data_IF_281066285332
#
_entry.id   IF_281066285332
#
_cell.length_a   1.000
_cell.length_b   1.000
_cell.length_c   1.000
_cell.angle_alpha   90.00
_cell.angle_beta   90.00
_cell.angle_gamma   90.00
#
_symmetry.space_group_name_H-M   'P 1'
#
loop_
_entity.id
_entity.type
_entity.pdbx_description
1 polymer ?
#
# COMPACT_ATOMS: atom_id res chain seq x y z
N UNK A 1 -34.63 38.04 39.37
CA UNK A 1 -33.30 38.09 40.61
C UNK A 1 -32.43 38.02 40.16
N UNK A 2 -31.91 39.18 39.96
CA UNK A 2 -30.53 40.39 38.85
C UNK A 2 -29.14 39.72 40.24
N UNK A 3 -28.48 39.19 39.68
CA UNK A 3 -27.24 38.92 40.54
C UNK A 3 -26.56 40.17 39.80
N UNK A 4 -25.71 41.26 40.74
CA UNK A 4 -24.59 42.12 39.92
C UNK A 4 -23.48 41.55 40.57
N UNK A 5 -22.73 41.33 39.21
CA UNK A 5 -21.19 41.08 40.08
C UNK A 5 -20.73 42.72 39.99
N UNK A 6 -20.04 43.10 41.24
CA UNK A 6 -19.29 43.60 41.52
C UNK A 6 -17.64 43.89 40.90
N UNK A 7 -17.21 44.55 39.95
CA UNK A 7 -15.82 44.62 40.08
C UNK A 7 -15.26 45.42 40.58
N UNK A 8 -14.38 45.47 42.09
CA UNK A 8 -13.50 45.68 42.45
C UNK A 8 -12.02 46.48 42.02
N UNK A 9 -11.88 47.60 41.43
CA UNK A 9 -11.06 47.98 40.83
C UNK A 9 -10.12 48.36 41.73
N UNK A 10 -8.82 47.79 41.87
CA UNK A 10 -7.12 48.23 42.21
C UNK A 10 -6.39 48.47 40.84
N UNK A 11 -6.57 49.82 40.92
CA UNK A 11 -6.00 50.52 39.71
C UNK A 11 -4.27 49.83 39.07
N UNK A 12 -5.07 49.74 38.01
CA UNK A 12 -3.50 50.39 36.78
C UNK A 12 -3.81 50.58 35.63
N UNK A 13 -3.57 51.93 35.46
CA UNK A 13 -4.31 52.54 33.80
C UNK A 13 -3.61 52.07 32.91
N UNK A 14 -4.69 51.29 31.57
CA UNK A 14 -4.63 50.69 30.63
C UNK A 14 -5.55 50.40 29.53
N UNK A 15 -5.34 51.55 28.79
CA UNK A 15 -6.34 51.89 27.34
C UNK A 15 -7.68 50.66 27.45
N UNK A 16 -8.63 51.41 26.73
CA UNK A 16 -10.61 51.03 27.21
C UNK A 16 -10.71 50.04 26.23
N UNK A 17 -10.84 49.36 26.54
CA UNK A 17 -11.58 47.72 25.44
C UNK A 17 -12.90 48.07 25.30
N UNK A 18 -13.16 48.39 24.30
CA UNK A 18 -14.75 48.79 23.92
C UNK A 18 -15.69 47.44 24.84
N UNK A 19 -17.07 48.28 24.98
CA UNK A 19 -17.65 47.28 25.82
C UNK A 19 -18.49 46.00 24.72
N UNK A 20 -18.42 46.25 23.58
CA UNK A 20 -18.76 45.39 22.15
C UNK A 20 -17.60 44.63 22.20
N UNK A 21 -16.60 44.39 22.58
CA UNK A 21 -15.58 43.05 22.82
C UNK A 21 -15.98 42.42 23.61
N UNK A 22 -16.69 42.74 24.38
CA UNK A 22 -17.16 41.80 25.69
C UNK A 22 -18.21 41.27 25.31
N UNK A 23 -19.05 41.34 24.75
CA UNK A 23 -20.46 41.25 23.81
C UNK A 23 -20.64 39.79 23.17
N UNK A 24 -19.43 40.04 22.54
CA UNK A 24 -19.12 39.25 21.10
C UNK A 24 -18.20 37.50 21.82
N UNK A 25 -17.23 38.38 23.09
CA UNK A 25 -16.78 37.03 23.20
C UNK A 25 -17.69 36.23 24.05
N UNK A 26 -18.46 36.73 24.58
CA UNK A 26 -19.90 35.50 25.39
C UNK A 26 -20.93 34.95 24.57
N UNK A 27 -20.65 36.00 22.80
CA UNK A 27 -21.60 35.10 21.82
C UNK A 27 -20.92 34.07 22.08
N UNK A 28 -19.43 33.99 21.18
CA UNK A 28 -18.95 32.97 20.61
C UNK A 28 -18.38 32.11 21.42
N UNK A 29 -18.92 32.00 22.83
CA UNK A 29 -18.42 31.40 23.57
C UNK A 29 -19.61 30.65 24.21
N UNK A 30 -21.01 31.24 23.86
CA UNK A 30 -22.30 30.36 23.95
C UNK A 30 -22.44 29.37 22.60
N UNK A 31 -21.86 29.73 21.63
CA UNK A 31 -22.24 29.47 20.41
C UNK A 31 -21.46 28.12 20.26
N UNK A 32 -19.81 28.16 20.49
CA UNK A 32 -18.88 26.65 20.84
C UNK A 32 -19.50 26.02 21.98
N UNK A 33 -19.87 26.46 23.20
CA UNK A 33 -20.43 25.10 23.96
C UNK A 33 -21.81 24.63 23.51
N UNK A 34 -22.47 25.08 22.71
CA UNK A 34 -24.02 24.49 21.73
C UNK A 34 -23.28 23.93 20.70
N UNK A 35 -22.42 24.25 19.72
CA UNK A 35 -21.86 23.27 19.16
C UNK A 35 -20.88 21.58 19.62
N UNK A 36 -19.94 22.16 20.83
CA UNK A 36 -19.59 21.04 21.36
C UNK A 36 -20.49 20.58 21.81
N UNK A 37 -21.61 20.82 22.61
CA UNK A 37 -23.00 19.57 23.09
C UNK A 37 -23.15 19.18 22.03
N UNK A 38 -23.87 19.75 20.86
CA UNK A 38 -24.15 19.06 19.77
C UNK A 38 -23.44 17.84 19.35
N UNK A 39 -22.07 17.87 19.43
CA UNK A 39 -21.04 17.20 18.75
C UNK A 39 -20.98 15.96 19.94
N UNK A 40 -21.15 16.30 20.86
CA UNK A 40 -21.04 15.04 22.43
C UNK A 40 -22.13 14.22 22.24
N UNK A 41 -23.45 15.14 21.92
CA UNK A 41 -24.81 14.56 21.56
C UNK A 41 -24.74 13.27 20.69
N UNK A 42 -24.11 13.65 19.33
CA UNK A 42 -23.68 12.78 17.90
C UNK A 42 -23.19 11.67 18.55
N UNK A 43 -21.69 12.06 19.14
CA UNK A 43 -20.58 10.88 19.84
C UNK A 43 -21.37 9.85 21.11
N UNK A 44 -22.75 10.30 21.21
CA UNK A 44 -23.18 9.68 22.89
C UNK A 44 -24.49 8.30 22.16
N UNK A 45 -24.63 8.76 20.88
CA UNK A 45 -25.64 7.67 20.22
C UNK A 45 -24.86 6.47 19.23
N UNK A 46 -23.38 6.56 19.66
CA UNK A 46 -22.27 5.44 19.06
C UNK A 46 -22.31 4.39 19.82
N UNK A 47 -22.64 4.22 21.56
CA UNK A 47 -21.71 3.60 21.62
C UNK A 47 -23.22 2.57 22.47
N UNK A 48 -23.37 1.37 21.41
CA UNK A 48 -23.88 0.67 21.98
C UNK A 48 -24.89 -0.59 21.11
N UNK A 49 -24.18 -0.92 20.20
CA UNK A 49 -24.83 -1.94 19.26
C UNK A 49 -23.31 -2.97 19.13
N UNK A 50 -22.84 -3.25 19.79
CA UNK A 50 -22.01 -4.72 18.89
C UNK A 50 -22.09 -4.91 17.64
N UNK A 51 -21.97 -4.12 16.78
CA UNK A 51 -22.60 -4.74 15.10
C UNK A 51 -21.74 -6.04 14.90
N UNK A 52 -22.51 -7.10 14.99
CA UNK A 52 -22.08 -8.31 13.96
C UNK A 52 -21.98 -8.27 12.81
N UNK A 53 -22.15 -7.08 12.40
CA UNK A 53 -21.85 -6.79 10.94
C UNK A 53 -20.92 -6.28 10.38
N UNK A 54 -19.98 -5.88 10.77
CA UNK A 54 -18.42 -5.29 10.75
C UNK A 54 -17.55 -6.07 10.40
N UNK A 55 -17.28 -6.26 8.93
CA UNK A 55 -15.88 -7.30 8.57
C UNK A 55 -14.74 -6.68 8.54
N UNK A 56 -13.82 -7.25 9.00
CA UNK A 56 -12.53 -6.72 9.15
C UNK A 56 -11.18 -7.43 7.46
N UNK A 57 -10.68 -5.96 7.11
CA UNK A 57 -9.45 -6.21 5.92
C UNK A 57 -8.35 -5.82 6.25
N UNK A 58 -7.50 -6.80 6.23
CA UNK A 58 -6.10 -6.81 6.35
C UNK A 58 -5.27 -6.05 5.28
N UNK A 59 -5.12 -4.50 4.63
CA UNK A 59 -4.42 -4.74 3.74
C UNK A 59 -2.87 -3.61 3.61
N UNK A 60 -2.23 -4.57 2.95
CA UNK A 60 -1.05 -3.96 2.82
C UNK A 60 -1.11 -2.52 2.42
N UNK A 61 0.45 -1.77 2.47
CA UNK A 61 0.12 -0.33 2.24
C UNK A 61 -0.11 0.29 0.47
N UNK A 62 0.95 -1.10 -0.27
CA UNK A 62 0.11 -1.14 -1.62
C UNK A 62 -0.88 -1.05 -2.18
N UNK A 63 -1.33 -2.19 -1.66
CA UNK A 63 -3.17 -2.03 -2.20
C UNK A 63 -4.63 -1.40 -1.18
N UNK A 64 -4.28 -0.73 -0.11
CA UNK A 64 -4.88 -0.44 0.49
C UNK A 64 -5.57 0.69 0.20
N UNK A 65 -5.20 1.64 -0.91
CA UNK A 65 -6.39 2.74 -1.25
C UNK A 65 -6.64 2.00 -2.39
N UNK A 66 -7.04 1.03 -3.50
CA UNK A 66 -7.90 -0.13 -3.75
C UNK A 66 -8.87 -0.63 -2.88
N UNK A 67 -8.31 -0.71 -1.98
CA UNK A 67 -9.52 -1.77 -0.88
C UNK A 67 -10.44 -0.82 -0.32
N UNK A 68 -9.82 0.38 -0.01
CA UNK A 68 -10.65 1.91 0.66
C UNK A 68 -11.56 2.21 -0.76
N UNK A 69 -11.46 1.98 -2.08
CA UNK A 69 -11.98 2.36 -2.73
C UNK A 69 -12.80 1.22 -3.25
N UNK A 70 -13.03 -0.27 -3.08
CA UNK A 70 -14.06 -1.23 -2.76
C UNK A 70 -14.72 -1.05 -1.76
N UNK A 71 -14.34 -0.73 -0.28
CA UNK A 71 -15.23 -0.78 0.46
C UNK A 71 -16.12 0.16 0.21
N UNK A 72 -16.02 1.86 -0.57
CA UNK A 72 -16.33 2.88 -0.63
C UNK A 72 -17.68 2.26 -1.58
N UNK A 73 -17.40 1.59 -2.71
CA UNK A 73 -18.45 1.65 -3.98
C UNK A 73 -19.44 0.09 -3.85
N UNK A 74 -18.78 -0.74 -3.30
CA UNK A 74 -19.77 -1.55 -2.63
C UNK A 74 -20.43 -1.25 -1.44
N UNK A 75 -20.79 -0.13 -0.50
CA UNK A 75 -21.50 0.40 0.62
C UNK A 75 -22.57 0.80 0.01
N UNK A 76 -22.24 1.44 -1.04
CA UNK A 76 -23.18 1.86 -2.07
C UNK A 76 -24.63 0.80 -2.33
N UNK A 77 -23.64 -0.42 -2.84
CA UNK A 77 -24.98 -1.24 -3.36
C UNK A 77 -24.98 -2.02 -2.02
N UNK A 78 -24.97 -2.19 -1.08
CA UNK A 78 -24.88 -3.42 0.18
C UNK A 78 -25.14 -2.39 1.58
N UNK A 79 -25.62 -1.70 1.84
CA UNK A 79 -25.79 -0.88 2.61
C UNK A 79 -26.11 -1.65 3.96
N UNK A 80 -26.29 -3.29 3.99
CA UNK A 80 -26.28 -3.47 5.39
C UNK A 80 -24.86 -3.98 6.26
N UNK A 81 -23.77 -3.59 5.39
CA UNK A 81 -22.79 -4.81 5.82
C UNK A 81 -21.38 -3.72 5.74
N UNK A 82 -20.59 -3.31 7.17
CA UNK A 82 -19.81 -2.85 7.01
C UNK A 82 -18.42 -3.23 6.88
N UNK A 83 -17.33 -2.66 6.11
CA UNK A 83 -16.03 -3.15 5.77
C UNK A 83 -15.11 -2.17 6.61
N UNK A 84 -13.77 -3.04 7.64
CA UNK A 84 -13.41 -1.48 8.28
C UNK A 84 -11.59 -2.66 7.43
N UNK A 85 -11.02 -1.14 7.21
CA UNK A 85 -9.43 -1.76 7.87
C UNK A 85 -8.87 -2.11 8.73
N UNK A 86 -8.42 -2.84 9.33
CA UNK A 86 -7.47 -3.30 10.58
C UNK A 86 -6.11 -3.00 10.09
N UNK A 87 -5.28 -2.36 11.21
CA UNK A 87 -4.12 -2.34 10.98
C UNK A 87 -2.88 -3.52 12.07
N UNK A 88 -1.91 -3.92 11.70
CA UNK A 88 -0.80 -4.35 12.41
C UNK A 88 -1.31 -5.64 12.36
N UNK A 89 -1.15 -6.96 13.95
CA UNK A 89 -0.92 -8.41 14.09
C UNK A 89 -2.57 -7.96 13.99
N UNK A 90 -3.45 -7.88 14.19
CA UNK A 90 -4.95 -7.70 14.31
C UNK A 90 -5.39 -9.07 13.42
N UNK A 91 -6.20 -9.88 13.67
CA UNK A 91 -6.74 -10.95 13.31
C UNK A 91 -7.75 -9.97 12.38
N UNK A 92 -7.63 -10.51 11.25
CA UNK A 92 -9.17 -10.37 9.93
C UNK A 92 -9.43 -11.34 9.44
N UNK A 93 -10.65 -10.99 8.84
CA UNK A 93 -11.92 -11.56 8.43
C UNK A 93 -11.25 -11.97 6.80
N UNK A 94 -10.58 -11.23 6.27
CA UNK A 94 -9.96 -11.00 4.55
C UNK A 94 -8.53 -9.98 5.28
N UNK A 95 -7.45 -10.73 4.50
CA UNK A 95 -6.26 -10.46 4.07
C UNK A 95 -5.55 -10.49 2.71
N UNK A 96 -5.26 -9.22 2.46
CA UNK A 96 -4.51 -9.18 1.19
C UNK A 96 -3.33 -9.14 1.56
N UNK A 97 -2.86 -10.02 0.35
CA UNK A 97 -1.06 -10.51 0.22
C UNK A 97 -0.71 -10.45 -1.13
N UNK A 98 0.55 -10.07 -1.40
CA UNK A 98 1.26 -10.36 -2.57
C UNK A 98 1.16 -12.15 -2.63
N UNK A 99 0.81 -13.12 -3.34
CA UNK A 99 0.66 -14.85 -2.97
C UNK A 99 1.93 -15.16 -3.67
N UNK A 100 2.61 -15.51 -2.76
CA UNK A 100 3.84 -16.64 -2.88
C UNK A 100 3.19 -18.17 -3.19
N UNK A 101 3.82 -18.61 -4.48
CA UNK A 101 2.94 -19.89 -5.06
C UNK A 101 3.09 -21.01 -3.75
N UNK A 102 4.33 -20.91 -3.21
CA UNK A 102 4.15 -22.09 -1.94
C UNK A 102 3.57 -21.69 -0.80
N UNK A 103 2.35 -20.63 -0.05
CA UNK A 103 1.98 -20.18 0.53
C UNK A 103 0.00 -20.98 0.16
N UNK A 104 0.19 -21.05 -1.18
CA UNK A 104 -1.57 -22.15 -1.71
C UNK A 104 -1.54 -22.92 -1.00
N UNK A 105 -0.77 -23.83 -0.34
CA UNK A 105 -0.98 -24.94 0.74
C UNK A 105 -1.27 -24.51 2.20
N UNK A 106 -2.56 -23.62 2.12
CA UNK A 106 -2.82 -23.97 3.29
C UNK A 106 -3.96 -24.46 3.83
N UNK A 107 -3.98 -24.85 5.48
CA UNK A 107 -4.89 -25.22 5.76
C UNK A 107 -6.50 -24.95 5.31
N UNK A 108 -6.95 -26.57 5.78
CA UNK A 108 -8.56 -26.60 4.48
C UNK A 108 -9.53 -25.69 4.77
N UNK A 109 -8.94 -24.84 6.14
CA UNK A 109 -9.80 -23.48 6.38
C UNK A 109 -9.52 -22.39 5.88
N UNK A 110 -8.72 -21.86 5.04
CA UNK A 110 -8.19 -20.73 4.85
C UNK A 110 -7.79 -20.57 3.13
N UNK A 111 -9.25 -19.60 2.21
CA UNK A 111 -9.33 -19.63 0.77
C UNK A 111 -8.41 -18.54 -0.11
N UNK A 112 -7.77 -18.68 -0.64
CA UNK A 112 -7.01 -17.74 -1.48
C UNK A 112 -7.55 -17.58 -2.60
N UNK A 113 -7.86 -16.17 -3.16
CA UNK A 113 -8.09 -15.94 -4.37
C UNK A 113 -7.40 -14.73 -4.75
N UNK A 114 -7.30 -14.94 -6.18
CA UNK A 114 -6.20 -13.72 -7.09
C UNK A 114 -7.14 -12.59 -7.40
N UNK A 115 -6.94 -11.34 -7.43
CA UNK A 115 -7.98 -10.02 -7.46
C UNK A 115 -6.97 -9.57 -8.72
N UNK A 116 -5.05 -9.66 -8.86
CA UNK A 116 -4.44 -9.20 -9.98
C UNK A 116 -3.13 -9.16 -9.79
N UNK A 117 -2.49 -8.50 -10.39
CA UNK A 117 -0.83 -8.75 -9.75
C UNK A 117 -0.45 -7.48 -9.97
N UNK A 118 1.05 -7.57 -9.14
CA UNK A 118 1.81 -6.32 -8.62
C UNK A 118 3.33 -6.61 -9.17
N UNK A 119 3.77 -5.30 -9.56
CA UNK A 119 5.42 -5.41 -10.37
C UNK A 119 5.97 -4.81 -8.61
N UNK A 120 7.59 -5.30 -8.71
CA UNK A 120 8.07 -4.63 -7.82
C UNK A 120 9.52 -4.11 -8.68
N UNK A 121 9.87 -3.16 -8.48
CA UNK A 121 10.52 -2.25 -9.44
C UNK A 121 11.75 -1.59 -8.51
N UNK A 122 13.20 -2.15 -8.52
CA UNK A 122 14.66 -1.38 -8.17
C UNK A 122 14.54 0.17 -8.10
N UNK A 123 14.75 0.68 -7.04
CA UNK A 123 14.69 2.64 -7.12
C UNK A 123 15.68 3.10 -6.36
N UNK A 124 16.46 4.11 -6.99
CA UNK A 124 17.05 5.12 -5.73
C UNK A 124 16.32 6.82 -5.66
N UNK A 125 17.34 7.27 -4.92
CA UNK A 125 16.75 8.89 -4.47
C UNK A 125 17.53 9.11 -6.51
N UNK A 126 16.53 10.59 -6.49
CA UNK A 126 17.02 11.34 -7.89
C UNK A 126 18.09 11.88 -7.62
N UNK A 127 18.95 12.34 -8.69
CA UNK A 127 20.06 12.79 -8.11
C UNK A 127 21.33 12.26 -7.51
N UNK A 128 21.48 11.49 -6.89
CA UNK A 128 21.49 10.69 -5.45
C UNK A 128 23.08 10.29 -6.08
N UNK A 129 24.20 10.15 -5.21
CA UNK A 129 25.45 9.20 -5.97
C UNK A 129 25.20 7.64 -6.40
N UNK A 130 24.16 7.38 -5.37
CA UNK A 130 24.00 5.89 -6.46
C UNK A 130 23.15 5.88 -7.72
N UNK A 131 22.14 7.13 -7.85
CA UNK A 131 21.97 6.63 -9.11
C UNK A 131 22.93 7.18 -10.11
N UNK A 132 24.16 8.25 -10.13
CA UNK A 132 25.17 8.19 -10.69
C UNK A 132 26.20 7.15 -10.89
N UNK A 133 26.47 6.12 -10.13
CA UNK A 133 26.91 5.29 -10.23
C UNK A 133 26.41 4.11 -11.16
N UNK A 134 24.84 4.05 -11.30
CA UNK A 134 24.26 3.19 -12.21
C UNK A 134 23.20 3.77 -13.17
N UNK A 135 23.87 4.80 -13.52
CA UNK A 135 23.44 5.50 -14.69
C UNK A 135 24.49 5.35 -15.77
N UNK A 136 23.80 4.75 -16.90
CA UNK A 136 23.76 3.69 -17.99
C UNK A 136 24.06 2.66 -17.93
N UNK A 137 24.16 1.78 -16.76
CA UNK A 137 24.00 1.17 -16.52
C UNK A 137 22.87 -0.39 -16.51
N UNK A 138 22.81 -0.99 -17.52
CA UNK A 138 21.41 -1.94 -18.00
C UNK A 138 21.59 -3.48 -17.21
N UNK A 139 21.05 -3.12 -16.11
CA UNK A 139 21.50 -4.22 -15.29
C UNK A 139 20.02 -5.53 -15.24
N UNK A 140 21.09 -6.78 -16.00
CA UNK A 140 20.01 -8.00 -15.90
C UNK A 140 19.71 -8.64 -14.78
N UNK A 141 19.61 -9.82 -15.34
CA UNK A 141 18.84 -10.51 -13.65
C UNK A 141 20.11 -10.73 -12.54
N UNK A 142 20.68 -11.34 -13.48
CA UNK A 142 22.01 -11.47 -13.15
C UNK A 142 22.85 -10.33 -12.29
N UNK A 143 23.12 -8.88 -13.08
CA UNK A 143 23.53 -7.86 -12.49
C UNK A 143 22.57 -7.67 -10.97
N UNK A 144 21.35 -7.82 -11.42
CA UNK A 144 20.20 -7.08 -10.14
C UNK A 144 20.29 -7.84 -8.79
N UNK A 145 20.44 -9.73 -8.88
CA UNK A 145 21.32 -10.37 -7.77
C UNK A 145 22.43 -10.07 -7.38
N UNK A 146 23.36 -9.80 -8.36
CA UNK A 146 24.59 -9.22 -7.18
C UNK A 146 24.53 -7.78 -6.51
N UNK A 147 23.74 -7.00 -7.04
CA UNK A 147 23.67 -5.33 -6.62
C UNK A 147 22.35 -5.98 -5.13
N UNK A 148 21.60 -6.85 -4.86
CA UNK A 148 20.65 -7.06 -4.31
C UNK A 148 21.00 -7.70 -2.60
N UNK A 149 21.81 -8.46 -3.07
CA UNK A 149 22.10 -10.02 -3.01
C UNK A 149 23.41 -10.63 -2.07
N UNK A 150 23.53 -10.83 -1.20
CA UNK A 150 24.87 -11.41 -0.61
C UNK A 150 25.11 -12.92 -1.78
N UNK A 151 26.13 -12.47 -2.41
CA UNK A 151 27.38 -13.60 -3.19
C UNK A 151 27.36 -15.08 -2.53
N UNK A 152 27.22 -16.08 -3.23
CA UNK A 152 28.05 -17.17 -2.45
C UNK A 152 29.47 -17.07 -2.48
N UNK A 153 29.88 -17.83 -1.39
CA UNK A 153 31.55 -17.34 -1.34
C UNK A 153 32.47 -18.05 -1.80
N UNK A 154 32.02 -19.19 -2.88
CA UNK A 154 32.22 -20.02 -4.00
C UNK A 154 31.87 -19.55 -5.55
N UNK A 155 31.23 -17.90 -5.34
CA UNK A 155 31.22 -17.34 -6.80
C UNK A 155 32.69 -16.52 -6.89
N UNK A 156 33.51 -16.98 -8.05
CA UNK A 156 34.48 -16.58 -8.26
C UNK A 156 34.40 -15.52 -9.33
N UNK A 157 33.20 -14.82 -9.12
CA UNK A 157 32.67 -13.82 -10.37
C UNK A 157 33.30 -12.13 -9.83
N UNK A 158 33.45 -11.55 -10.55
CA UNK A 158 34.20 -10.53 -10.21
C UNK A 158 33.11 -9.53 -9.85
N UNK A 159 33.25 -9.30 -8.76
CA UNK A 159 32.11 -8.10 -8.23
C UNK A 159 32.68 -6.96 -8.63
N UNK A 160 31.51 -6.33 -8.84
CA UNK A 160 31.31 -4.45 -9.75
C UNK A 160 31.51 -3.88 -8.58
N UNK A 161 32.76 -3.45 -8.71
CA UNK A 161 33.52 -2.54 -8.06
C UNK A 161 32.38 -0.96 -7.40
N UNK A 162 31.19 -0.38 -8.61
CA UNK A 162 30.35 -0.02 -7.75
C UNK A 162 29.76 -0.59 -7.20
N UNK A 163 29.05 -1.61 -7.59
CA UNK A 163 27.96 -2.04 -6.49
C UNK A 163 28.13 -2.28 -4.95
N UNK A 164 29.84 -2.70 -4.68
CA UNK A 164 30.47 -2.20 -3.19
C UNK A 164 29.85 -1.27 -2.67
N UNK A 165 30.23 0.03 -3.14
CA UNK A 165 29.41 1.54 -2.68
C UNK A 165 28.37 1.21 -2.61
N UNK A 166 27.38 0.98 -3.13
CA UNK A 166 26.07 0.85 -2.93
C UNK A 166 25.63 0.53 -1.80
N UNK A 167 24.63 1.04 -0.70
CA UNK A 167 24.22 0.46 0.22
C UNK A 167 22.79 0.29 0.06
N UNK A 168 21.98 -1.44 -0.01
CA UNK A 168 20.67 -1.72 -0.27
C UNK A 168 19.67 -1.57 1.31
N UNK A 169 18.56 -1.09 0.98
CA UNK A 169 17.45 -0.82 1.95
C UNK A 169 16.83 -2.30 1.55
N UNK A 170 16.26 -2.87 2.32
CA UNK A 170 14.90 -3.82 1.96
C UNK A 170 14.43 -3.98 3.40
N UNK A 171 13.44 -4.69 3.14
CA UNK A 171 12.47 -4.79 4.16
C UNK A 171 12.21 -5.45 5.17
N UNK A 172 11.53 -5.75 6.09
CA UNK A 172 12.01 -7.10 7.11
C UNK A 172 11.56 -8.60 6.16
N UNK A 173 11.97 -9.28 6.92
CA UNK A 173 11.64 -10.60 6.37
C UNK A 173 10.32 -11.35 6.24
N UNK A 174 9.15 -10.50 6.87
CA UNK A 174 8.29 -10.75 7.05
C UNK A 174 7.28 -9.95 6.01
N UNK A 175 8.39 -8.49 5.02
CA UNK A 175 7.36 -7.69 4.12
C UNK A 175 7.42 -8.65 2.78
N UNK A 176 6.11 -8.66 2.01
CA UNK A 176 5.79 -9.66 1.16
C UNK A 176 6.14 -9.16 -0.51
N UNK A 177 6.47 -7.34 -0.17
CA UNK A 177 7.15 -7.09 -0.93
C UNK A 177 8.87 -7.26 -1.31
N UNK A 178 9.78 -7.65 -0.08
CA UNK A 178 10.63 -8.26 -0.17
C UNK A 178 10.86 -9.29 -0.23
N UNK A 179 10.17 -10.53 0.14
CA UNK A 179 10.02 -11.69 -0.58
C UNK A 179 10.04 -12.12 -2.11
N UNK A 180 8.81 -11.15 -2.33
CA UNK A 180 8.34 -11.05 -3.89
C UNK A 180 9.91 -10.91 -4.60
N UNK A 181 10.41 -9.67 -4.02
CA UNK A 181 11.30 -9.15 -5.25
C UNK A 181 12.53 -10.34 -5.07
N UNK A 182 12.96 -11.21 -3.87
CA UNK A 182 13.58 -11.99 -3.83
C UNK A 182 13.57 -13.33 -4.26
N UNK A 183 12.07 -14.12 -4.91
CA UNK A 183 11.82 -14.61 -5.47
C UNK A 183 11.93 -15.18 -6.68
N UNK A 184 11.63 -13.81 -6.85
CA UNK A 184 12.03 -13.57 -8.67
C UNK A 184 13.82 -13.77 -9.27
N UNK A 185 14.35 -13.71 -8.26
CA UNK A 185 15.81 -13.97 -8.46
C UNK A 185 16.14 -15.23 -8.18
N UNK A 186 15.49 -16.10 -7.56
CA UNK A 186 15.50 -17.27 -7.13
C UNK A 186 16.18 -17.45 -5.60
N UNK A 187 15.86 -16.38 -4.63
CA UNK A 187 16.34 -15.57 -3.54
C UNK A 187 15.54 -15.68 -2.47
N UNK A 188 15.76 -15.99 -1.16
CA UNK A 188 15.05 -15.91 0.05
C UNK A 188 15.39 -13.99 0.53
N UNK A 189 14.39 -14.11 0.96
CA UNK A 189 14.28 -12.47 1.46
C UNK A 189 15.42 -12.48 2.82
N UNK A 190 15.96 -12.99 3.52
CA UNK A 190 16.96 -13.13 4.18
C UNK A 190 18.42 -13.10 3.85
N UNK A 191 18.48 -13.13 2.02
CA UNK A 191 20.06 -12.92 1.76
C UNK A 191 20.02 -11.54 1.33
N UNK A 192 19.08 -10.62 1.19
CA UNK A 192 19.47 -9.35 1.19
C UNK A 192 20.73 -9.08 1.63
N UNK A 193 21.92 -8.37 0.91
CA UNK A 193 22.81 -7.65 1.37
C UNK A 193 22.21 -6.34 1.97
N UNK A 194 23.12 -5.34 2.92
CA UNK A 194 22.81 -3.91 3.34
C UNK A 194 22.34 -3.78 4.43
N UNK A 195 21.35 -3.08 4.53
CA UNK A 195 20.45 -3.06 5.84
C UNK A 195 18.89 -3.22 5.87
N UNK A 196 18.47 -3.56 6.53
CA UNK A 196 16.85 -3.90 6.93
C UNK A 196 16.27 -2.80 7.53
N UNK A 197 14.79 -2.71 7.24
CA UNK A 197 13.93 -1.53 7.14
C UNK A 197 12.76 -1.92 7.80
N UNK A 198 12.28 -2.25 9.01
CA UNK A 198 11.21 -2.80 9.98
C UNK A 198 10.05 -1.52 9.43
N UNK A 199 8.76 -2.16 9.49
CA UNK A 199 7.79 -1.32 9.36
C UNK A 199 7.26 -1.31 7.57
N UNK A 200 6.68 0.04 7.60
CA UNK A 200 5.92 0.00 6.31
C UNK A 200 6.89 0.22 5.07
N UNK A 201 6.67 -0.51 3.61
CA UNK A 201 7.72 -0.82 3.28
C UNK A 201 7.36 0.94 1.87
N UNK A 202 6.92 1.91 2.57
CA UNK A 202 7.17 3.10 2.19
C UNK A 202 8.53 3.79 2.55
N UNK A 203 8.46 3.33 3.69
CA UNK A 203 10.13 3.70 4.88
C UNK A 203 11.19 3.22 3.56
N UNK A 204 11.15 2.36 3.11
CA UNK A 204 12.39 2.23 1.87
C UNK A 204 12.46 3.45 1.22
N UNK A 205 11.37 3.76 0.54
CA UNK A 205 11.75 5.54 -0.08
C UNK A 205 12.35 6.30 0.88
N UNK A 206 12.14 6.23 2.01
CA UNK A 206 12.73 7.50 2.86
C UNK A 206 14.00 7.09 3.12
N UNK A 207 14.31 6.02 3.45
CA UNK A 207 15.45 5.12 3.42
C UNK A 207 16.06 5.77 2.64
N UNK A 208 16.28 5.36 0.99
CA UNK A 208 16.97 6.04 -0.13
C UNK A 208 17.17 7.70 -0.23
N UNK A 209 15.98 8.08 0.40
CA UNK A 209 16.12 9.39 0.09
C UNK A 209 17.11 10.57 0.81
N UNK A 210 17.71 9.31 2.24
CA UNK A 210 18.15 9.93 3.25
C UNK A 210 19.92 9.51 2.64
N UNK A 211 20.03 8.41 2.23
CA UNK A 211 20.79 7.80 1.98
C UNK A 211 21.27 8.31 0.27
N UNK A 212 22.72 9.11 -0.17
CA UNK A 212 22.77 9.27 -1.18
C UNK A 212 23.57 8.02 -1.77
N UNK A 213 23.98 6.88 -1.64
CA UNK A 213 24.08 5.45 -1.96
C UNK A 213 23.13 4.24 -1.49
N UNK A 214 21.81 5.03 -1.48
CA UNK A 214 20.87 4.11 -0.86
C UNK A 214 20.38 3.23 -2.31
N UNK A 215 19.70 1.87 -2.45
CA UNK A 215 19.23 1.64 -3.25
C UNK A 215 17.99 1.28 -2.76
N UNK A 216 16.89 0.98 -3.13
CA UNK A 216 16.10 -0.15 -2.76
C UNK A 216 14.66 -0.83 -3.70
N UNK A 217 13.92 -0.92 -3.62
CA UNK A 217 12.96 -2.15 -4.34
C UNK A 217 11.71 -1.32 -3.60
N UNK A 218 10.36 -1.30 -4.56
CA UNK A 218 9.04 -1.27 -3.95
C UNK A 218 8.18 -1.67 -5.03
N UNK A 219 6.77 -1.51 -5.07
CA UNK A 219 5.54 -1.53 -5.59
C UNK A 219 5.55 -0.33 -6.66
N UNK A 220 4.73 -0.46 -7.61
CA UNK A 220 4.28 0.72 -8.62
C UNK A 220 3.77 1.44 -7.39
N UNK A 221 2.65 1.22 -7.08
CA UNK A 221 1.87 2.44 -6.09
C UNK A 221 2.47 2.77 -4.97
N UNK A 222 3.57 2.53 -4.86
CA UNK A 222 4.55 2.86 -3.60
C UNK A 222 5.58 4.07 -4.77
N UNK A 223 5.75 3.62 -5.72
CA UNK A 223 6.73 4.51 -6.20
C UNK A 223 6.34 5.65 -7.57
N UNK A 224 5.23 5.27 -7.94
CA UNK A 224 4.25 6.39 -9.04
C UNK A 224 3.29 7.36 -8.08
N UNK A 225 2.97 8.09 -8.23
CA UNK A 225 2.37 9.01 -7.79
C UNK A 225 0.72 8.44 -8.75
N UNK A 226 -0.30 8.06 -7.65
CA UNK A 226 -1.09 7.65 -8.36
C UNK A 226 -2.43 8.72 -9.23
N UNK A 227 -1.98 9.78 -8.94
CA UNK A 227 -2.98 10.98 -9.17
C UNK A 227 -2.53 11.32 -10.46
N UNK A 228 -1.11 11.97 -10.98
CA UNK A 228 -0.56 12.51 -11.85
C UNK A 228 -0.16 11.20 -12.51
N UNK A 229 -0.42 10.32 -12.14
CA UNK A 229 0.81 8.99 -13.03
C UNK A 229 2.03 8.73 -13.04
N UNK A 230 2.32 10.03 -12.73
CA UNK A 230 4.22 9.99 -12.88
C UNK A 230 4.70 9.20 -12.00
N UNK A 231 6.05 8.90 -12.08
CA UNK A 231 7.45 8.64 -10.68
C UNK A 231 7.57 9.29 -10.20
N UNK A 232 7.94 9.00 -9.17
CA UNK A 232 7.54 10.45 -8.12
C UNK A 232 8.83 11.37 -7.65
N UNK A 233 8.75 12.37 -8.48
CA UNK A 233 9.79 13.48 -8.25
C UNK A 233 11.02 13.27 -7.69
N UNK A 234 10.88 12.78 -6.38
CA UNK A 234 11.95 12.03 -5.30
C UNK A 234 12.92 10.60 -6.19
N UNK A 235 12.27 10.06 -6.97
CA UNK A 235 12.95 8.98 -6.80
C UNK A 235 13.27 8.99 -8.61
N UNK A 236 14.00 8.11 -8.84
CA UNK A 236 14.62 7.14 -10.33
C UNK A 236 14.30 5.81 -10.59
N UNK A 237 13.91 5.32 -11.88
CA UNK A 237 14.50 3.88 -11.34
C UNK A 237 15.76 3.36 -11.56
N UNK A 238 16.04 2.19 -11.43
CA UNK A 238 17.56 1.55 -11.37
C UNK A 238 17.29 1.39 -13.19
N UNK A 239 18.16 1.63 -13.89
CA UNK A 239 18.50 1.06 -15.18
C UNK A 239 18.76 -0.23 -15.50
N UNK A 240 17.30 -1.02 -16.35
CA UNK A 240 16.76 -2.47 -17.01
C UNK A 240 17.86 -3.05 -17.78
N UNK A 241 17.91 -3.92 -18.06
CA UNK A 241 18.51 -4.29 -19.44
C UNK A 241 17.11 -5.13 -20.47
N UNK A 242 16.27 -4.01 -20.65
CA UNK A 242 15.37 -4.41 -21.33
C UNK A 242 15.12 -4.29 -22.69
N UNK A 243 13.96 -4.71 -23.31
CA UNK A 243 13.88 -4.24 -24.90
C UNK A 243 13.67 -3.20 -25.22
N UNK A 244 14.31 -2.14 -26.09
CA UNK A 244 13.78 -1.17 -26.15
C UNK A 244 12.32 -0.76 -26.04
N UNK A 245 11.54 -1.48 -26.49
CA UNK A 245 10.07 -0.49 -26.62
C UNK A 245 9.43 -0.97 -24.72
N UNK A 246 9.80 -2.15 -24.03
CA UNK A 246 9.96 -1.99 -22.98
C UNK A 246 10.20 -1.01 -21.85
N UNK A 247 11.67 -0.92 -22.35
CA UNK A 247 12.32 0.00 -21.62
C UNK A 247 12.20 1.35 -21.95
N UNK A 248 11.38 1.89 -22.83
CA UNK A 248 10.44 3.32 -23.12
C UNK A 248 9.50 3.32 -22.21
N UNK A 249 8.71 2.24 -21.97
CA UNK A 249 7.59 2.22 -21.38
C UNK A 249 7.67 2.68 -19.91
N UNK A 250 9.38 2.04 -19.03
CA UNK A 250 9.38 2.57 -17.96
C UNK A 250 9.69 3.89 -17.94
N UNK A 251 10.15 4.91 -19.16
CA UNK A 251 10.13 6.63 -18.66
C UNK A 251 8.93 7.51 -18.84
N UNK A 252 8.04 6.54 -19.00
CA UNK A 252 6.41 7.07 -18.97
C UNK A 252 5.89 7.40 -18.06
N UNK A 253 4.47 6.82 -18.61
CA UNK A 253 3.23 7.06 -17.52
C UNK A 253 3.48 5.94 -16.40
N UNK A 254 2.76 5.55 -15.76
CA UNK A 254 2.11 4.44 -14.59
C UNK A 254 1.70 3.40 -15.55
N UNK A 255 0.89 4.34 -16.73
CA UNK A 255 -0.46 3.48 -17.48
C UNK A 255 0.43 2.65 -18.44
N UNK A 256 1.74 3.64 -18.87
CA UNK A 256 2.20 2.71 -19.89
C UNK A 256 3.11 1.68 -19.62
N UNK A 257 3.49 1.77 -18.06
CA UNK A 257 4.25 0.44 -17.56
C UNK A 257 3.31 -0.66 -17.09
N UNK A 258 2.29 -0.57 -16.51
CA UNK A 258 1.51 -1.00 -16.17
C UNK A 258 0.64 -1.94 -17.68
N UNK A 259 0.46 -1.37 -19.00
CA UNK A 259 0.19 -2.03 -20.12
C UNK A 259 1.60 -3.08 -20.70
N UNK A 260 2.34 -2.19 -20.43
CA UNK A 260 3.57 -3.49 -21.19
C UNK A 260 4.04 -4.38 -20.36
N UNK A 261 3.95 -4.53 -18.62
CA UNK A 261 3.97 -5.61 -17.47
C UNK A 261 2.86 -7.11 -18.13
N UNK A 262 1.75 -6.20 -18.40
CA UNK A 262 0.40 -6.89 -18.66
C UNK A 262 0.80 -7.74 -19.77
N UNK A 263 1.37 -7.23 -20.86
CA UNK A 263 1.98 -8.14 -22.16
C UNK A 263 3.19 -8.48 -21.97
N UNK A 264 4.08 -8.25 -21.15
CA UNK A 264 5.34 -8.97 -21.64
C UNK A 264 5.74 -9.13 -19.91
N UNK A 265 6.84 -10.11 -19.51
CA UNK A 265 7.03 -10.61 -18.36
C UNK A 265 8.72 -10.74 -18.02
N UNK A 266 9.22 -9.62 -18.58
CA UNK A 266 11.02 -9.04 -18.17
C UNK A 266 10.98 -9.88 -16.85
N UNK A 267 12.74 -10.69 -17.11
CA UNK A 267 13.34 -11.48 -15.64
C UNK A 267 13.84 -10.40 -14.51
N UNK A 268 14.06 -8.75 -15.23
CA UNK A 268 14.36 -7.98 -14.18
C UNK A 268 13.27 -7.17 -13.57
N UNK A 269 11.96 -7.92 -13.82
CA UNK A 269 11.14 -6.88 -13.26
C UNK A 269 10.29 -8.48 -12.34
N UNK A 270 10.11 -8.06 -10.89
CA UNK A 270 9.07 -9.38 -9.96
C UNK A 270 8.11 -8.80 -10.44
N UNK A 271 7.15 -9.14 -10.79
CA UNK A 271 5.51 -9.88 -10.66
C UNK A 271 4.80 -11.12 -10.61
N UNK A 272 4.41 -10.45 -9.18
CA UNK A 272 3.83 -11.94 -8.55
C UNK A 272 2.38 -11.41 -8.46
N UNK A 273 1.34 -12.70 -8.13
CA UNK A 273 -0.22 -12.06 -7.74
C UNK A 273 -0.90 -11.66 -6.77
N UNK A 274 -1.54 -10.98 -6.48
CA UNK A 274 -1.59 -9.91 -5.34
C UNK A 274 -3.30 -10.96 -4.84
N UNK A 275 -3.26 -11.26 -3.85
CA UNK A 275 -4.66 -12.49 -3.71
C UNK A 275 -5.47 -12.20 -2.01
N UNK A 276 -6.28 -12.68 -1.60
CA UNK A 276 -7.54 -12.07 -0.57
C UNK A 276 -7.22 -14.01 0.21
N UNK A 277 -6.59 -13.99 1.17
CA UNK A 277 -6.94 -15.10 1.98
C UNK A 277 -8.18 -14.86 2.76
N UNK A 278 -9.23 -15.77 3.08
CA UNK A 278 -10.54 -15.23 3.86
C UNK A 278 -10.98 -17.14 4.55
N UNK A 279 -11.52 -16.64 5.17
CA UNK A 279 -12.92 -17.72 5.90
C UNK A 279 -13.79 -18.11 5.51
N UNK A 280 -14.17 -19.24 4.77
CA UNK A 280 -15.18 -19.43 3.76
C UNK A 280 -16.65 -19.76 4.71
N UNK A 281 -16.32 -19.39 6.02
CA UNK A 281 -18.04 -19.93 6.63
C UNK A 281 -19.14 -18.21 6.35
N UNK A 282 -18.54 -16.58 6.20
CA UNK A 282 -19.06 -15.69 6.26
C UNK A 282 -19.69 -15.57 4.94
N UNK A 283 -21.14 -15.51 4.58
CA UNK A 283 -21.78 -15.42 2.93
C UNK A 283 -21.53 -13.83 2.73
N UNK A 284 -21.60 -12.61 4.32
CA UNK A 284 -21.26 -11.25 3.83
C UNK A 284 -19.82 -11.28 2.99
N UNK A 285 -18.79 -11.82 3.64
CA UNK A 285 -17.43 -11.89 2.91
C UNK A 285 -17.24 -12.64 1.30
N UNK A 286 -18.02 -13.54 1.20
CA UNK A 286 -18.31 -14.50 0.02
C UNK A 286 -19.12 -13.06 -0.95
N UNK A 287 -19.65 -12.45 -0.54
CA UNK A 287 -20.54 -11.87 -1.53
C UNK A 287 -19.72 -10.55 -1.69
N UNK A 288 -18.93 -9.68 -1.05
CA UNK A 288 -17.77 -8.74 -1.29
C UNK A 288 -16.86 -9.56 -2.00
N UNK A 289 -16.35 -10.76 -1.83
CA UNK A 289 -15.27 -11.50 -2.77
C UNK A 289 -15.62 -11.16 -4.29
N UNK A 290 -17.23 -11.68 -4.32
CA UNK A 290 -18.09 -12.00 -5.43
C UNK A 290 -18.19 -10.72 -6.06
N UNK A 291 -18.54 -9.57 -5.64
CA UNK A 291 -18.61 -8.04 -6.07
C UNK A 291 -16.96 -7.38 -6.68
N UNK A 292 -15.87 -7.98 -5.83
CA UNK A 292 -14.37 -7.61 -5.74
C UNK A 292 -14.25 -7.98 -7.35
N UNK A 293 -14.13 -9.15 -7.39
CA UNK A 293 -14.14 -9.85 -8.90
C UNK A 293 -15.05 -9.49 -10.18
N UNK A 294 -15.96 -9.15 -10.01
CA UNK A 294 -17.12 -8.26 -10.87
C UNK A 294 -16.70 -6.96 -10.98
N UNK A 295 -16.67 -6.28 -10.26
CA UNK A 295 -17.10 -4.97 -10.15
C UNK A 295 -15.36 -3.99 -9.44
N UNK A 296 -14.87 -4.69 -8.67
CA UNK A 296 -13.63 -4.04 -7.69
C UNK A 296 -12.10 -4.35 -8.43
N UNK A 297 -12.24 -5.37 -9.08
CA UNK A 297 -10.68 -5.02 -10.64
C UNK A 297 -10.78 -4.10 -10.62
N UNK A 298 -11.83 -3.59 -11.63
CA UNK A 298 -11.50 -2.67 -12.53
C UNK A 298 -10.64 -1.22 -12.19
N UNK A 299 -10.70 -1.12 -11.12
CA UNK A 299 -9.91 -0.15 -10.58
C UNK A 299 -8.40 -0.61 -10.40
N UNK A 300 -8.17 -1.69 -10.52
CA UNK A 300 -6.86 -2.05 -10.30
C UNK A 300 -5.50 -1.26 -10.76
N UNK A 301 -5.71 -1.04 -12.50
CA UNK A 301 -5.07 0.32 -13.07
C UNK A 301 -4.80 1.82 -12.66
N UNK A 302 -5.70 1.98 -11.86
CA UNK A 302 -6.35 2.77 -10.81
C UNK A 302 -5.49 3.27 -9.55
N UNK A 303 -4.89 2.43 -9.09
CA UNK A 303 -3.95 1.92 -8.23
C UNK A 303 -3.07 1.34 -8.13
N UNK A 304 -2.17 0.94 -9.55
CA UNK A 304 -1.07 0.60 -9.56
C UNK A 304 -0.83 -0.65 -9.76
N UNK A 305 -2.07 -1.29 -9.97
CA UNK A 305 -2.26 -3.30 -9.91
C UNK A 305 -2.17 -3.66 -11.33
N UNK A 306 -1.64 -4.35 -11.69
CA UNK A 306 -1.86 -5.10 -12.82
C UNK A 306 -3.20 -5.85 -12.74
N UNK A 307 -3.85 -6.09 -14.44
CA UNK A 307 -5.24 -7.00 -14.03
C UNK A 307 -4.69 -8.61 -14.46
N UNK A 308 -4.80 -9.46 -14.02
CA UNK A 308 -5.03 -11.03 -14.38
C UNK A 308 -5.39 -11.08 -16.01
N UNK A 309 -5.03 -11.97 -15.99
CA UNK A 309 -4.88 -13.04 -17.49
C UNK A 309 -6.63 -13.18 -16.93
N UNK A 310 -6.81 -13.15 -18.49
CA UNK A 310 -8.51 -13.57 -18.28
C UNK A 310 -8.92 -14.94 -18.15
N UNK A 311 -8.15 -15.47 -18.56
CA UNK A 311 -8.18 -17.22 -17.99
C UNK A 311 -8.22 -17.32 -16.58
N UNK A 312 -7.08 -16.77 -15.81
CA UNK A 312 -7.38 -17.09 -14.35
C UNK A 312 -8.62 -16.23 -14.02
N UNK A 313 -8.41 -14.87 -14.14
CA UNK A 313 -9.84 -14.06 -14.00
C UNK A 313 -10.64 -15.07 -13.59
N UNK A 314 -11.38 -15.60 -14.73
CA UNK A 314 -12.69 -16.35 -14.73
C UNK A 314 -12.63 -17.60 -14.23
N UNK A 315 -10.92 -18.33 -14.14
CA UNK A 315 -11.33 -19.33 -13.19
C UNK A 315 -11.29 -18.65 -11.47
N UNK A 316 -10.93 -17.20 -11.02
CA UNK A 316 -11.16 -17.00 -9.51
C UNK A 316 -12.51 -16.82 -9.76
N UNK A 317 -13.69 -16.41 -10.63
CA UNK A 317 -15.30 -16.30 -10.42
C UNK A 317 -15.70 -17.62 -10.42
N UNK A 318 -15.20 -18.83 -11.13
CA UNK A 318 -16.14 -20.06 -11.16
C UNK A 318 -15.55 -20.76 -9.20
N UNK A 319 -14.30 -19.97 -8.86
CA UNK A 319 -14.44 -20.65 -7.80
C UNK A 319 -15.34 -20.00 -6.56
N UNK A 320 -15.75 -18.91 -6.43
CA UNK A 320 -16.57 -18.07 -5.62
C UNK A 320 -17.77 -18.68 -5.53
N UNK A 321 -17.98 -19.12 -7.17
CA UNK A 321 -19.69 -19.46 -7.92
C UNK A 321 -20.12 -20.84 -7.23
N UNK A 322 -18.95 -21.51 -7.52
CA UNK A 322 -19.23 -23.25 -7.50
C UNK A 322 -19.34 -23.32 -5.40
N UNK A 323 -18.76 -22.55 -4.83
CA UNK A 323 -18.71 -22.45 -3.39
C UNK A 323 -20.22 -21.92 -2.87
N UNK A 324 -20.82 -20.52 -3.66
CA UNK A 324 -21.95 -20.30 -3.48
C UNK A 324 -23.20 -21.33 -3.55
N UNK A 325 -22.81 -22.14 -5.11
CA UNK A 325 -23.97 -22.83 -4.66
C UNK A 325 -23.74 -24.35 -4.61
N UNK A 326 -22.81 -25.23 -3.57
CA UNK A 326 -22.57 -26.34 -3.16
C UNK A 326 -23.62 -26.29 -1.74
N UNK A 327 -23.75 -25.26 -1.74
CA UNK A 327 -24.40 -24.97 0.10
C UNK A 327 -25.62 -24.63 0.25
N UNK A 328 -26.50 -24.77 -0.41
CA UNK A 328 -28.01 -24.98 -0.85
C UNK A 328 -28.46 -25.78 -1.23
#
# INVERSE_FOLDING_TARGET
>A
MYAVCECRTRGIVGVGESPYLCIVKQIKRRKMKRIVFAIALFLSFGLGYANNNVRTIKAPRFARPLVEKWIEEYAKTQPGVEFQIVKGQTESDLSVTIADQQEAVTDNFCHLLYIGETAVLPITARSSEAARLLEGKHLNAKKLKQLFFLGDEFDDEVKNKAFERIIVYSGSNASSVASSFAHNFGEESTNFRGKRIAGDDLFLNTAVAKDPLGVTFNTLSNIFDLQSRHLKSELSLVGLDLKKDVANSFNGTLDEVLTILENTKPAEVAVEKVGITFNNNDEAVRRFLQWVLENGTKYNHQYGLLNLNQKVAEAQTDKVQSKLTAQK
#
